data_IF_573992488692
#
_entry.id   IF_573992488692
#
_cell.length_a   1.000
_cell.length_b   1.000
_cell.length_c   1.000
_cell.angle_alpha   90.00
_cell.angle_beta   90.00
_cell.angle_gamma   90.00
#
_symmetry.space_group_name_H-M   'P 1'
#
loop_
_entity.id
_entity.type
_entity.pdbx_description
1 polymer ?
#
# COMPACT_ATOMS: atom_id res chain seq x y z
N UNK A 1 -10.13 3.49 17.33
CA UNK A 1 -9.07 3.16 16.44
C UNK A 1 -8.53 1.66 16.59
N UNK A 2 -7.71 1.83 17.43
CA UNK A 2 -7.35 0.25 18.33
C UNK A 2 -8.40 -1.00 18.38
N UNK A 3 -9.05 -0.57 19.36
CA UNK A 3 -10.48 -1.55 18.69
C UNK A 3 -11.07 -1.81 17.20
N UNK A 4 -11.14 -1.18 16.65
CA UNK A 4 -11.07 -1.89 15.05
C UNK A 4 -10.23 -2.42 14.46
N UNK A 5 -9.15 -1.78 14.62
CA UNK A 5 -7.80 -2.75 14.30
C UNK A 5 -7.69 -3.99 14.70
N UNK A 6 -7.75 -4.10 16.16
CA UNK A 6 -7.90 -5.49 16.87
C UNK A 6 -9.19 -6.52 15.97
N UNK A 7 -10.40 -5.51 16.23
CA UNK A 7 -11.59 -6.29 16.05
C UNK A 7 -11.66 -6.61 13.72
N UNK A 8 -11.12 -5.85 13.48
CA UNK A 8 -11.66 -5.92 11.91
C UNK A 8 -10.40 -5.87 11.26
N UNK A 9 -9.17 -5.65 11.40
CA UNK A 9 -7.87 -5.66 11.06
C UNK A 9 -7.42 -4.22 10.26
N UNK A 10 -8.15 -3.78 10.45
CA UNK A 10 -7.91 -1.87 10.01
C UNK A 10 -8.31 -0.70 10.80
N UNK A 11 -8.08 0.32 10.67
CA UNK A 11 -8.66 1.43 11.28
C UNK A 11 -9.67 2.14 10.79
N UNK A 12 -9.93 3.13 10.99
CA UNK A 12 -11.07 4.20 10.23
C UNK A 12 -9.89 4.87 9.48
N UNK A 13 -10.52 5.55 8.96
CA UNK A 13 -9.70 6.80 8.05
C UNK A 13 -8.89 7.66 9.11
N UNK A 14 -7.88 8.25 8.67
CA UNK A 14 -6.88 8.86 9.55
C UNK A 14 -6.42 9.86 8.86
N UNK A 15 -6.99 11.04 9.37
CA UNK A 15 -5.76 12.20 8.81
C UNK A 15 -4.36 12.53 9.37
N UNK A 16 -3.04 12.47 8.55
CA UNK A 16 -2.54 12.55 9.06
C UNK A 16 -1.94 14.17 8.90
N UNK A 17 -1.17 14.50 10.20
CA UNK A 17 -0.97 16.12 9.96
C UNK A 17 0.43 15.87 9.56
N UNK A 18 0.98 16.20 7.85
CA UNK A 18 1.64 16.53 7.54
C UNK A 18 1.84 17.52 6.55
N UNK A 19 1.72 18.47 6.71
CA UNK A 19 1.66 19.73 5.95
C UNK A 19 3.35 20.15 4.81
N UNK A 20 4.55 19.84 5.48
CA UNK A 20 5.78 20.49 4.66
C UNK A 20 5.98 18.84 3.70
N UNK A 21 6.08 18.16 4.59
CA UNK A 21 6.49 16.75 4.04
C UNK A 21 5.53 16.06 2.84
N UNK A 22 4.52 16.39 2.88
CA UNK A 22 3.76 15.91 2.12
C UNK A 22 3.41 17.17 0.81
N UNK A 23 4.25 18.06 0.92
CA UNK A 23 4.13 19.01 -0.46
C UNK A 23 5.49 19.14 -0.74
N UNK A 24 6.41 18.79 -0.19
CA UNK A 24 7.75 18.33 -0.45
C UNK A 24 7.53 17.10 -1.74
N UNK A 25 7.06 15.85 -1.47
CA UNK A 25 6.95 15.10 -1.81
C UNK A 25 5.60 15.18 -3.43
N UNK A 26 4.71 16.25 -2.77
CA UNK A 26 3.78 16.32 -4.25
C UNK A 26 4.63 17.28 -5.39
N UNK A 27 5.72 18.43 -4.81
CA UNK A 27 6.46 18.85 -5.16
C UNK A 27 7.57 18.13 -6.15
N UNK A 28 8.14 16.83 -5.62
CA UNK A 28 9.00 15.97 -6.55
C UNK A 28 8.32 15.28 -7.55
N UNK A 29 6.83 14.98 -7.61
CA UNK A 29 5.98 14.38 -7.92
C UNK A 29 5.66 15.04 -9.54
N UNK A 30 4.80 16.52 -8.78
CA UNK A 30 4.68 17.52 -9.73
C UNK A 30 5.99 17.20 -11.13
N UNK A 31 7.32 17.86 -10.60
CA UNK A 31 8.25 17.95 -11.22
C UNK A 31 9.13 16.94 -12.18
N UNK A 32 8.99 16.09 -11.47
CA UNK A 32 8.95 14.54 -12.49
C UNK A 32 7.59 14.41 -13.70
N UNK A 33 6.46 15.01 -13.37
CA UNK A 33 5.26 14.43 -14.63
C UNK A 33 5.06 15.94 -14.95
N UNK A 34 5.30 16.96 -14.82
CA UNK A 34 4.39 18.20 -15.19
C UNK A 34 5.01 18.54 -17.20
N UNK A 35 6.10 17.59 -17.95
CA UNK A 35 5.94 17.64 -19.01
C UNK A 35 4.89 16.76 -19.90
N UNK A 36 3.92 15.95 -19.35
CA UNK A 36 3.03 14.97 -19.68
C UNK A 36 1.22 15.44 -19.09
N UNK A 37 1.63 16.47 -18.21
CA UNK A 37 0.34 16.93 -17.80
C UNK A 37 -0.38 18.20 -18.53
N UNK A 38 -2.01 17.59 -19.46
CA UNK A 38 -2.74 18.68 -19.62
C UNK A 38 -2.24 20.12 -19.18
N UNK A 39 -2.26 21.16 -19.88
CA UNK A 39 -2.13 22.65 -19.57
C UNK A 39 -2.49 22.74 -18.52
N UNK A 40 -1.37 23.78 -17.32
CA UNK A 40 -2.22 23.79 -16.16
C UNK A 40 -2.23 25.54 -16.01
N UNK A 41 -3.05 25.45 -15.05
CA UNK A 41 -3.08 26.84 -14.59
C UNK A 41 -1.86 27.34 -13.37
N UNK A 42 -1.28 28.22 -13.28
CA UNK A 42 0.16 28.47 -12.64
C UNK A 42 -0.56 28.97 -11.32
N UNK A 43 -1.91 29.28 -11.33
CA UNK A 43 -2.46 29.81 -9.54
C UNK A 43 -3.16 28.02 -8.97
N UNK A 44 -3.03 26.83 -9.39
CA UNK A 44 -3.48 26.07 -9.23
C UNK A 44 -2.25 25.81 -7.54
N UNK A 45 -3.03 25.31 -6.62
CA UNK A 45 -1.45 24.52 -5.88
C UNK A 45 -1.18 23.36 -5.69
N UNK A 46 -0.14 22.76 -5.50
CA UNK A 46 0.69 21.66 -5.92
C UNK A 46 -0.13 20.32 -5.60
N UNK A 47 -1.13 19.92 -4.48
CA UNK A 47 -1.54 18.93 -4.53
C UNK A 47 -3.19 19.11 -5.75
N UNK A 48 -3.64 20.11 -6.54
CA UNK A 48 -4.17 20.20 -7.95
C UNK A 48 -3.45 20.17 -8.59
N UNK A 49 -2.23 20.06 -8.98
CA UNK A 49 -1.35 19.76 -10.36
C UNK A 49 -1.27 18.48 -10.26
N UNK A 50 -0.94 18.03 -9.30
CA UNK A 50 -0.76 16.69 -9.65
C UNK A 50 -1.81 15.77 -9.36
N UNK A 51 -2.89 16.21 -9.34
CA UNK A 51 -4.01 15.76 -9.61
C UNK A 51 -4.86 15.84 -11.20
N UNK A 52 -3.97 17.01 -11.83
CA UNK A 52 -4.58 16.73 -13.21
C UNK A 52 -4.31 15.30 -14.14
N UNK A 53 -5.15 15.19 -15.51
CA UNK A 53 -4.76 14.51 -16.05
C UNK A 53 -3.38 14.39 -17.33
N UNK A 54 -3.38 13.14 -17.54
CA UNK A 54 -2.01 13.31 -19.05
C UNK A 54 -3.25 14.08 -20.07
N UNK A 55 -1.60 14.20 -21.05
CA UNK A 55 -2.14 14.62 -22.34
C UNK A 55 -2.39 12.89 -22.54
N UNK A 56 -1.83 12.32 -23.07
CA UNK A 56 -1.44 10.90 -23.07
C UNK A 56 -1.21 9.88 -22.21
N UNK A 57 -1.35 8.56 -22.21
CA UNK A 57 -0.73 7.78 -21.19
C UNK A 57 0.45 7.45 -21.55
N UNK A 58 1.60 7.95 -20.74
CA UNK A 58 2.79 7.41 -20.31
C UNK A 58 2.66 5.38 -20.44
N UNK A 59 4.26 5.70 -21.53
CA UNK A 59 4.94 4.12 -21.39
C UNK A 59 5.02 3.68 -20.14
N UNK A 60 5.01 2.43 -19.92
CA UNK A 60 5.19 1.57 -18.62
C UNK A 60 6.88 1.95 -17.88
N UNK A 61 7.65 2.11 -18.56
CA UNK A 61 9.26 2.62 -18.39
C UNK A 61 9.21 3.51 -17.51
N UNK A 62 8.43 5.13 -18.20
CA UNK A 62 8.39 5.97 -17.73
C UNK A 62 7.52 6.02 -15.93
N UNK A 63 6.93 5.02 -16.34
CA UNK A 63 6.26 5.05 -14.52
C UNK A 63 7.15 3.56 -13.88
N UNK A 64 7.89 3.00 -14.20
CA UNK A 64 8.94 2.50 -13.61
C UNK A 64 10.14 2.79 -12.91
N UNK A 65 10.62 3.96 -14.10
CA UNK A 65 11.21 5.16 -13.75
C UNK A 65 11.33 6.23 -12.41
N UNK A 66 9.61 6.56 -12.30
CA UNK A 66 9.60 7.33 -11.45
C UNK A 66 9.32 6.80 -10.50
N UNK A 67 8.82 5.68 -9.80
CA UNK A 67 8.78 4.91 -8.68
C UNK A 67 9.98 4.26 -8.40
N UNK A 68 10.93 4.40 -8.89
CA UNK A 68 12.31 3.99 -8.73
C UNK A 68 12.95 5.92 -8.14
N UNK A 69 12.94 6.27 -8.91
CA UNK A 69 13.40 8.03 -8.25
C UNK A 69 12.15 8.45 -7.44
N UNK A 70 10.88 8.32 -6.87
CA UNK A 70 10.52 8.54 -5.44
C UNK A 70 10.77 8.19 -4.38
N UNK A 71 10.98 6.35 -4.75
CA UNK A 71 11.35 5.36 -3.53
C UNK A 71 12.51 5.57 -3.21
N UNK A 72 13.91 6.29 -3.72
CA UNK A 72 15.31 6.64 -3.89
C UNK A 72 14.89 8.12 -2.98
N UNK A 73 13.88 8.88 -3.39
CA UNK A 73 13.99 10.36 -2.56
C UNK A 73 14.37 10.50 -1.32
N UNK A 74 14.80 11.62 -1.10
CA UNK A 74 14.78 12.55 0.21
C UNK A 74 13.40 12.55 0.97
N UNK A 75 12.36 13.36 0.28
CA UNK A 75 11.42 13.58 0.55
C UNK A 75 10.19 12.66 0.85
N UNK A 76 10.53 11.17 0.10
CA UNK A 76 9.82 10.29 0.51
C UNK A 76 10.35 9.59 2.19
N UNK A 77 11.87 9.18 2.09
CA UNK A 77 12.47 9.29 3.46
C UNK A 77 11.89 10.37 4.72
N UNK A 78 12.09 11.82 4.79
CA UNK A 78 10.98 12.50 5.34
C UNK A 78 10.16 12.19 5.71
N UNK A 79 8.92 11.99 4.88
CA UNK A 79 7.65 11.76 4.86
C UNK A 79 7.70 10.47 6.04
N UNK A 80 8.21 9.01 5.47
CA UNK A 80 8.01 8.22 6.21
C UNK A 80 8.37 8.06 7.77
N UNK A 81 9.57 8.78 7.74
CA UNK A 81 9.81 9.26 9.34
C UNK A 81 9.54 10.44 9.83
N UNK A 82 8.19 11.03 9.59
CA UNK A 82 7.87 12.31 9.83
C UNK A 82 7.04 12.08 11.27
N UNK A 83 6.88 12.89 12.69
CA UNK A 83 6.28 12.89 13.62
C UNK A 83 4.68 12.36 13.35
N UNK A 84 4.07 12.99 12.01
CA UNK A 84 2.64 12.90 11.74
C UNK A 84 2.50 11.35 11.40
N UNK A 85 3.64 10.33 11.06
CA UNK A 85 3.51 9.19 10.32
C UNK A 85 3.94 8.08 12.10
N UNK A 86 4.99 8.64 12.98
CA UNK A 86 5.20 8.00 13.59
C UNK A 86 4.21 8.05 14.91
N UNK A 87 3.52 8.87 15.23
CA UNK A 87 2.36 9.31 15.94
C UNK A 87 0.99 8.80 15.31
N UNK A 88 0.92 8.27 14.64
CA UNK A 88 -0.46 7.94 14.04
C UNK A 88 0.00 5.86 14.11
N UNK A 89 0.99 5.75 14.07
CA UNK A 89 1.43 4.34 14.44
C UNK A 89 1.48 3.86 16.20
N UNK A 90 1.58 5.04 17.09
CA UNK A 90 1.80 5.60 18.30
C UNK A 90 0.40 4.67 19.07
N UNK A 91 -0.62 5.06 17.79
CA UNK A 91 -1.75 5.06 18.38
C UNK A 91 -2.16 3.23 18.07
N UNK A 92 -1.30 2.60 17.55
CA UNK A 92 -1.84 0.84 17.55
C UNK A 92 -0.42 0.10 18.53
N UNK A 93 0.50 0.61 18.35
CA UNK A 93 2.01 -0.08 18.92
C UNK A 93 2.49 0.90 20.05
N UNK A 94 3.02 0.65 21.40
CA UNK A 94 3.66 0.88 21.84
C UNK A 94 5.11 1.36 21.64
N UNK A 95 5.89 0.75 20.91
CA UNK A 95 6.90 1.45 20.60
C UNK A 95 7.16 0.95 18.64
N UNK A 96 6.62 1.89 18.34
CA UNK A 96 7.10 1.41 16.64
C UNK A 96 7.88 1.37 15.93
N UNK A 97 8.94 1.04 15.60
CA UNK A 97 9.75 0.59 14.95
C UNK A 97 9.60 0.53 13.15
N UNK A 98 10.57 1.50 12.31
CA UNK A 98 10.61 1.41 11.07
C UNK A 98 10.44 0.08 10.64
N UNK A 99 9.93 -0.55 9.77
CA UNK A 99 10.43 -1.99 9.05
C UNK A 99 11.48 -1.64 7.97
N UNK A 100 11.27 -0.78 7.34
CA UNK A 100 12.30 -0.17 6.18
C UNK A 100 12.36 -0.50 5.03
N UNK A 101 10.95 -1.58 4.56
CA UNK A 101 10.33 -1.49 3.37
C UNK A 101 9.10 -0.82 3.51
N UNK A 102 9.52 0.74 2.93
CA UNK A 102 8.26 1.10 2.40
C UNK A 102 8.50 1.62 0.98
N UNK A 103 6.58 1.66 0.24
CA UNK A 103 7.03 1.35 -1.33
C UNK A 103 5.84 2.94 -1.86
N UNK A 104 6.63 3.62 -2.37
CA UNK A 104 5.57 4.16 -3.58
C UNK A 104 5.35 3.73 -4.55
N UNK A 105 4.23 4.02 -4.73
CA UNK A 105 3.07 3.55 -5.88
C UNK A 105 2.44 4.51 -6.73
N UNK A 106 2.31 3.90 -8.11
CA UNK A 106 1.89 5.04 -8.95
C UNK A 106 0.42 4.19 -9.61
N UNK A 107 -0.53 4.30 -9.56
CA UNK A 107 -1.34 3.80 -10.52
C UNK A 107 -1.66 4.06 -11.98
N UNK A 108 -1.16 3.47 -12.50
CA UNK A 108 -1.37 3.49 -13.89
C UNK A 108 -2.64 3.89 -14.52
N UNK A 109 -2.89 4.77 -15.54
CA UNK A 109 -4.15 4.93 -16.18
C UNK A 109 -4.54 4.27 -16.94
N UNK A 110 -5.57 3.72 -16.86
CA UNK A 110 -6.46 2.48 -17.49
C UNK A 110 -5.52 0.98 -17.58
N UNK A 111 -5.26 1.27 -15.96
CA UNK A 111 -4.53 -0.35 -15.59
C UNK A 111 -5.73 -1.43 -15.99
N UNK A 112 -6.20 -2.25 -16.29
CA UNK A 112 -7.30 -3.13 -16.67
C UNK A 112 -6.84 -4.33 -16.04
N UNK A 113 -5.71 -4.78 -15.68
CA UNK A 113 -5.34 -5.81 -14.69
C UNK A 113 -4.77 -5.30 -13.66
N UNK A 114 -5.80 -6.05 -12.29
CA UNK A 114 -5.10 -5.98 -11.42
C UNK A 114 -3.45 -5.92 -10.91
N UNK A 115 -2.99 -5.12 -10.36
CA UNK A 115 -1.47 -5.22 -10.69
C UNK A 115 -1.50 -6.18 -8.84
N UNK A 116 -2.26 -5.80 -7.89
CA UNK A 116 -1.74 -6.78 -6.65
C UNK A 116 -3.04 -7.52 -6.55
N UNK A 117 -3.91 -8.63 -6.56
CA UNK A 117 -4.51 -9.07 -6.48
C UNK A 117 -4.66 -9.72 -4.91
N UNK A 118 -5.57 -10.61 -4.44
CA UNK A 118 -5.72 -10.74 -2.69
C UNK A 118 -4.57 -11.24 -2.36
N UNK A 119 -3.78 -10.35 -1.37
CA UNK A 119 -3.24 -11.12 -0.55
C UNK A 119 -3.15 -10.52 0.69
N UNK A 120 -2.05 -11.13 1.55
CA UNK A 120 -2.00 -10.75 2.73
C UNK A 120 -0.24 -10.55 3.11
N UNK A 121 -0.26 -9.55 3.40
CA UNK A 121 1.51 -8.27 3.48
C UNK A 121 2.50 -9.84 4.11
N UNK A 122 2.34 -10.05 5.51
CA UNK A 122 2.99 -11.12 5.83
C UNK A 122 2.82 -12.78 4.88
N UNK A 123 1.89 -13.18 3.99
CA UNK A 123 2.43 -14.22 3.04
C UNK A 123 3.51 -13.61 2.19
N UNK A 124 3.79 -12.52 1.87
CA UNK A 124 5.07 -11.83 1.12
C UNK A 124 6.06 -12.32 2.08
N UNK A 125 6.14 -11.77 3.42
CA UNK A 125 7.40 -11.78 4.08
C UNK A 125 7.50 -12.92 4.37
N UNK A 126 6.75 -13.87 4.91
CA UNK A 126 6.97 -14.97 5.19
C UNK A 126 7.67 -16.18 4.15
N UNK A 127 7.11 -15.73 3.04
CA UNK A 127 8.04 -16.58 1.72
C UNK A 127 8.98 -15.23 1.30
N UNK A 128 10.09 -14.88 1.98
CA UNK A 128 11.09 -14.00 1.74
C UNK A 128 12.45 -14.65 2.26
N UNK A 129 13.36 -14.73 1.41
CA UNK A 129 14.54 -15.86 1.90
C UNK A 129 15.36 -14.66 2.96
N UNK A 130 14.60 -13.39 3.39
CA UNK A 130 15.34 -12.10 3.98
C UNK A 130 14.68 -12.71 5.53
N UNK A 131 15.46 -13.56 6.42
CA UNK A 131 15.50 -13.63 7.47
C UNK A 131 15.07 -12.67 8.80
N UNK A 132 15.58 -11.28 8.26
CA UNK A 132 15.84 -10.20 9.36
C UNK A 132 14.19 -9.45 9.09
N UNK A 133 13.30 -9.74 8.51
CA UNK A 133 11.91 -9.43 8.10
C UNK A 133 11.01 -10.73 8.97
N UNK A 134 11.31 -12.01 9.28
CA UNK A 134 10.72 -12.72 9.57
C UNK A 134 10.38 -12.63 11.15
N UNK A 135 9.14 -13.00 11.48
CA UNK A 135 8.74 -12.57 13.37
C UNK A 135 8.43 -10.90 13.78
N UNK A 136 8.52 -10.12 12.60
CA UNK A 136 8.35 -8.37 12.92
C UNK A 136 6.74 -8.24 12.49
N UNK A 137 6.04 -9.27 11.91
CA UNK A 137 4.79 -8.79 11.24
C UNK A 137 4.40 -7.10 11.67
N UNK A 138 5.11 -6.37 10.03
CA UNK A 138 4.56 -4.71 10.34
C UNK A 138 3.21 -4.38 10.00
N UNK A 139 2.84 -3.63 10.70
CA UNK A 139 1.56 -3.56 10.38
C UNK A 139 1.82 -1.94 9.11
N UNK A 140 0.97 -2.35 8.22
CA UNK A 140 0.85 -1.26 7.00
C UNK A 140 0.23 -0.07 7.32
N UNK A 141 0.48 1.11 6.91
CA UNK A 141 -0.20 2.28 6.75
C UNK A 141 -0.24 2.54 5.25
N UNK A 142 -1.04 2.32 4.86
CA UNK A 142 -1.67 2.78 3.15
C UNK A 142 -1.86 4.26 3.13
N UNK A 143 -0.98 5.23 2.96
CA UNK A 143 -0.96 6.71 2.81
C UNK A 143 -0.87 6.98 1.48
N UNK A 144 -2.34 7.99 1.20
CA UNK A 144 -2.62 8.30 0.20
C UNK A 144 -2.24 9.99 -0.40
N UNK A 145 -1.70 9.95 -1.42
CA UNK A 145 -0.81 11.37 -1.60
C UNK A 145 -1.60 12.43 -2.62
N UNK A 146 -2.80 12.27 -3.31
CA UNK A 146 -3.59 12.46 -4.16
C UNK A 146 -4.61 12.39 -3.84
N UNK A 147 -5.43 11.50 -2.60
CA UNK A 147 -6.80 10.77 -2.63
C UNK A 147 -6.98 9.58 -3.35
N UNK A 148 -8.03 8.79 -3.17
CA UNK A 148 -8.47 7.93 -3.75
C UNK A 148 -9.56 7.21 -3.80
N UNK A 149 -10.64 7.14 -4.98
CA UNK A 149 -11.84 6.97 -4.81
C UNK A 149 -11.93 5.49 -4.66
N UNK A 150 -13.32 4.78 -5.22
CA UNK A 150 -14.11 3.50 -5.54
C UNK A 150 -13.61 2.89 -6.60
N UNK A 151 -12.76 3.68 -7.74
CA UNK A 151 -12.26 3.33 -8.93
C UNK A 151 -11.02 2.81 -9.17
N UNK A 152 -9.92 3.57 -8.30
CA UNK A 152 -8.74 3.57 -8.15
C UNK A 152 -7.83 3.11 -6.64
N UNK A 153 -9.00 3.00 -5.73
CA UNK A 153 -8.42 2.44 -4.45
C UNK A 153 -7.61 1.18 -4.31
N UNK A 154 -7.69 0.89 -2.72
CA UNK A 154 -7.67 -0.86 -2.55
C UNK A 154 -8.72 -1.26 -1.39
N UNK A 155 -8.79 -2.57 -1.27
CA UNK A 155 -9.85 -2.98 -1.04
C UNK A 155 -9.74 -4.04 -0.07
N UNK A 156 -10.19 -4.09 1.08
CA UNK A 156 -9.72 -4.97 2.79
C UNK A 156 -10.55 -5.96 2.91
N UNK A 157 -10.35 -6.36 3.12
CA UNK A 157 -11.76 -7.85 3.49
C UNK A 157 -11.85 -8.04 5.64
N UNK A 158 -12.79 -7.29 6.28
CA UNK A 158 -13.09 -6.93 7.51
C UNK A 158 -13.08 -8.45 7.90
N UNK A 159 -11.94 -8.37 8.85
CA UNK A 159 -12.38 -9.15 10.14
C UNK A 159 -11.24 -10.42 9.64
N UNK A 160 -10.81 -10.73 8.15
CA UNK A 160 -9.92 -11.86 7.76
C UNK A 160 -8.75 -12.08 8.23
N UNK A 161 -7.85 -10.92 8.60
CA UNK A 161 -6.76 -10.73 10.12
C UNK A 161 -7.32 -11.94 10.83
N UNK A 162 -8.66 -12.22 11.35
CA UNK A 162 -8.44 -13.37 12.66
C UNK A 162 -8.78 -14.89 11.88
N UNK A 163 -8.40 -14.90 10.48
CA UNK A 163 -8.20 -16.12 9.69
C UNK A 163 -6.86 -16.67 9.97
N UNK A 164 -6.86 -18.08 8.49
CA UNK A 164 -5.14 -18.42 9.33
C UNK A 164 -4.00 -17.32 8.25
N UNK A 165 -3.09 -17.36 7.95
CA UNK A 165 -2.28 -17.09 6.87
C UNK A 165 -2.26 -17.82 5.57
N UNK A 166 -2.91 -17.69 4.96
CA UNK A 166 -3.41 -18.38 3.49
C UNK A 166 -2.29 -18.78 2.69
N UNK A 167 -2.14 -19.77 1.82
CA UNK A 167 -1.19 -19.98 0.57
C UNK A 167 -1.27 -18.69 -0.27
N UNK A 168 -0.31 -18.52 0.01
CA UNK A 168 0.48 -17.36 -1.53
C UNK A 168 1.26 -18.26 -2.22
N UNK A 169 1.07 -18.18 -3.69
CA UNK A 169 1.41 -18.22 -4.93
C UNK A 169 2.30 -17.19 -5.66
N UNK A 170 3.16 -17.42 -6.10
CA UNK A 170 4.29 -16.12 -7.16
C UNK A 170 3.57 -16.30 -8.22
N UNK A 171 2.43 -15.08 -8.77
CA UNK A 171 2.14 -14.77 -10.14
C UNK A 171 3.04 -14.00 -11.40
N UNK A 172 3.78 -14.76 -11.76
CA UNK A 172 4.91 -14.21 -12.49
C UNK A 172 4.04 -13.15 -13.54
N UNK A 173 3.25 -12.95 -13.91
CA UNK A 173 2.82 -11.92 -14.81
C UNK A 173 2.54 -10.78 -13.93
N UNK A 174 2.50 -10.66 -12.84
CA UNK A 174 2.56 -9.83 -11.55
C UNK A 174 3.71 -9.18 -10.87
N UNK A 175 4.39 -10.74 -11.09
CA UNK A 175 5.77 -10.13 -10.22
C UNK A 175 5.47 -10.23 -8.61
N UNK A 176 4.69 -10.60 -8.29
CA UNK A 176 3.82 -10.96 -6.72
C UNK A 176 3.23 -12.14 -6.54
N UNK A 177 3.18 -12.51 -5.00
CA UNK A 177 2.31 -12.90 -4.39
C UNK A 177 1.27 -13.00 -3.72
N UNK A 178 0.18 -14.22 -4.69
CA UNK A 178 -1.15 -13.64 -4.46
C UNK A 178 -1.34 -14.98 -3.46
N UNK A 179 -2.80 -15.18 -3.00
CA UNK A 179 -3.38 -16.21 -2.68
C UNK A 179 -4.40 -17.13 -3.39
N UNK A 180 -4.02 -18.26 -3.38
CA UNK A 180 -4.78 -19.46 -3.86
C UNK A 180 -5.80 -18.91 -4.24
N UNK A 181 -6.10 -19.03 -5.97
CA UNK A 181 -7.79 -18.80 -6.52
C UNK A 181 -8.78 -19.34 -6.10
N UNK A 182 -8.53 -20.09 -5.25
CA UNK A 182 -9.48 -21.14 -5.08
C UNK A 182 -10.47 -21.13 -3.36
N UNK A 183 -9.51 -19.52 -2.96
CA UNK A 183 -10.39 -18.98 -1.96
C UNK A 183 -11.59 -18.13 -2.06
N UNK A 184 -12.65 -18.24 -1.18
CA UNK A 184 -13.75 -17.42 -1.27
C UNK A 184 -14.21 -16.30 -0.79
N UNK A 185 -14.01 -15.16 -0.71
CA UNK A 185 -14.14 -14.10 -0.26
C UNK A 185 -15.29 -13.47 -0.24
N UNK A 186 -16.47 -13.72 0.76
CA UNK A 186 -17.51 -13.25 1.25
C UNK A 186 -17.43 -11.30 0.74
N UNK A 187 -18.33 -11.12 -0.58
CA UNK A 187 -18.51 -9.82 -0.67
C UNK A 187 -19.04 -8.73 -0.14
N UNK A 188 -19.84 -9.58 1.27
CA UNK A 188 -20.27 -8.56 2.08
C UNK A 188 -19.12 -7.76 3.05
N UNK A 189 -18.19 -8.85 3.07
CA UNK A 189 -16.71 -8.23 4.23
C UNK A 189 -15.82 -7.17 3.66
N UNK A 190 -15.82 -7.19 1.65
CA UNK A 190 -15.07 -5.81 1.10
C UNK A 190 -15.42 -4.88 1.16
N UNK A 191 -14.41 -4.02 1.94
CA UNK A 191 -14.40 -2.44 2.20
C UNK A 191 -13.38 -1.97 1.11
N UNK A 192 -14.30 -1.19 0.27
CA UNK A 192 -13.28 0.01 -0.25
C UNK A 192 -12.76 1.26 0.34
N UNK A 193 -11.69 1.21 0.14
CA UNK A 193 -10.96 2.59 1.37
C UNK A 193 -10.98 4.06 0.01
N UNK A 194 -11.57 4.58 0.43
CA UNK A 194 -11.94 6.24 0.21
C UNK A 194 -11.15 6.84 0.45
N UNK A 195 -10.38 7.97 0.05
CA UNK A 195 -9.26 8.91 1.01
C UNK A 195 -9.44 10.56 0.24
N UNK A 196 -9.15 11.19 0.81
CA UNK A 196 -8.82 12.75 0.64
C UNK A 196 -6.84 12.67 0.66
N UNK A 197 -6.63 13.67 -0.15
CA UNK A 197 -5.18 14.23 -0.02
C UNK A 197 -4.89 13.97 1.74
N UNK A 198 -3.43 13.46 2.39
CA UNK A 198 -3.04 12.99 3.53
C UNK A 198 -3.94 12.48 4.48
N UNK A 199 -5.23 11.55 3.90
CA UNK A 199 -5.39 10.23 5.03
C UNK A 199 -4.87 9.03 4.53
N UNK A 200 -4.99 8.61 5.37
CA UNK A 200 -4.30 6.63 5.44
C UNK A 200 -5.52 6.22 6.25
N UNK A 201 -5.05 4.35 5.96
CA UNK A 201 -5.42 3.53 6.83
C UNK A 201 -4.49 2.75 6.99
N UNK A 202 -4.57 2.23 8.18
CA UNK A 202 -3.33 1.23 9.05
C UNK A 202 -4.61 -0.13 8.77
N UNK A 203 -3.51 -0.80 8.29
CA UNK A 203 -3.62 -2.50 8.21
C UNK A 203 -2.89 -3.55 8.80
N UNK A 204 -3.68 -4.88 9.58
CA UNK A 204 -3.09 -5.85 10.18
C UNK A 204 -2.26 -6.36 8.99
N UNK A 205 -1.13 -7.15 8.81
CA UNK A 205 0.05 -8.19 8.53
C UNK A 205 -0.89 -8.76 7.77
N UNK A 206 -1.83 -9.84 8.01
CA UNK A 206 -2.75 -11.06 7.90
C UNK A 206 -4.57 -10.19 7.45
N UNK A 207 -4.62 -8.90 7.25
CA UNK A 207 -5.70 -8.47 6.43
C UNK A 207 -5.53 -8.74 5.37
N UNK A 208 -6.33 -9.69 4.74
CA UNK A 208 -7.04 -10.07 2.86
C UNK A 208 -6.83 -8.39 2.12
N UNK A 209 -6.04 -7.48 1.14
CA UNK A 209 -6.16 -6.58 0.40
C UNK A 209 -5.98 -6.72 -0.94
N UNK A 210 -6.60 -5.68 -2.15
CA UNK A 210 -5.69 -5.89 -3.38
C UNK A 210 -6.18 -4.60 -3.44
N UNK A 211 -5.65 -4.31 -5.03
CA UNK A 211 -6.07 -3.33 -5.08
C UNK A 211 -7.06 -3.11 -6.10
N UNK A 212 -7.74 -2.32 -6.72
CA UNK A 212 -9.18 -2.15 -7.50
C UNK A 212 -8.58 -2.44 -9.06
N UNK A 213 -9.26 -3.26 -9.32
CA UNK A 213 -9.16 -3.50 -11.13
C UNK A 213 -9.82 -1.79 -11.69
N UNK A 214 -9.19 -1.36 -12.24
CA UNK A 214 -9.64 0.05 -13.03
C UNK A 214 -10.62 -0.70 -14.26
N UNK A 215 -11.92 0.07 -14.44
CA UNK A 215 -12.87 -0.51 -15.43
C UNK A 215 -12.80 0.77 -16.65
N UNK A 216 -12.75 1.85 -16.20
CA UNK A 216 -13.08 3.10 -16.90
C UNK A 216 -11.33 3.49 -17.50
N UNK A 217 -11.87 4.11 -18.19
CA UNK A 217 -10.62 5.28 -19.27
C UNK A 217 -10.58 6.42 -18.34
N UNK A 218 -9.14 6.37 -17.54
CA UNK A 218 -8.65 7.55 -16.65
C UNK A 218 -7.37 7.99 -17.09
N UNK A 219 -6.93 9.25 -17.15
CA UNK A 219 -5.67 10.05 -17.47
C UNK A 219 -4.98 10.23 -16.59
N UNK A 220 -5.76 10.48 -14.82
CA UNK A 220 -5.66 10.74 -13.88
C UNK A 220 -5.14 9.42 -13.09
N UNK A 221 -3.48 9.79 -12.61
CA UNK A 221 -2.89 8.65 -12.01
C UNK A 221 -3.19 8.68 -10.50
N UNK A 222 -2.96 7.15 -9.71
CA UNK A 222 -3.38 7.32 -8.19
C UNK A 222 -1.95 7.23 -7.58
N UNK A 223 -1.60 8.23 -6.29
CA UNK A 223 -0.84 8.04 -5.75
C UNK A 223 -0.35 7.97 -4.66
N UNK A 224 0.31 6.57 -3.88
CA UNK A 224 0.10 6.14 -2.83
C UNK A 224 1.50 5.80 -1.88
N UNK A 225 1.57 5.74 -0.82
CA UNK A 225 2.94 5.21 -0.38
C UNK A 225 2.40 4.22 1.18
N UNK A 226 3.07 2.81 0.97
CA UNK A 226 2.77 1.33 1.76
C UNK A 226 4.23 2.24 2.73
N UNK A 227 3.71 2.33 4.16
CA UNK A 227 4.28 3.05 5.30
C UNK A 227 4.35 1.19 6.06
N UNK A 228 5.60 1.01 6.62
CA UNK A 228 5.58 -0.23 7.29
C UNK A 228 6.35 -0.14 8.49
N UNK A 229 5.47 -0.57 9.49
CA UNK A 229 6.28 0.17 11.00
C UNK A 229 6.06 -1.39 11.70
N UNK A 230 6.43 -1.35 13.24
CA UNK A 230 6.59 -3.18 13.78
C UNK A 230 6.82 -2.93 15.16
N UNK A 231 5.99 -3.43 16.41
CA UNK A 231 6.46 -3.39 17.45
C UNK A 231 6.89 -4.87 17.43
N UNK A 232 8.03 -5.02 18.83
CA UNK A 232 8.42 -5.97 19.19
C UNK A 232 7.42 -7.10 19.81
N UNK A 233 6.39 -6.01 20.61
CA UNK A 233 5.70 -6.59 21.61
C UNK A 233 4.40 -7.17 20.84
N UNK A 234 4.09 -6.91 19.24
CA UNK A 234 3.03 -7.32 18.78
C UNK A 234 3.57 -8.76 18.11
N UNK A 235 2.81 -9.48 18.54
CA UNK A 235 2.85 -11.22 17.95
C UNK A 235 1.02 -11.58 17.50
N UNK A 236 0.16 -11.45 16.12
CA UNK A 236 -0.45 -11.56 15.74
C UNK A 236 -0.74 -13.64 15.92
N UNK A 237 -1.81 -14.11 16.82
CA UNK A 237 -1.77 -15.05 16.77
C UNK A 237 -2.44 -15.91 15.33
N UNK A 238 -1.60 -16.71 14.48
CA UNK A 238 -2.39 -17.08 13.75
C UNK A 238 -1.76 -18.48 13.35
N UNK A 239 -2.74 -19.43 12.33
CA UNK A 239 -2.22 -20.67 12.01
C UNK A 239 -1.55 -21.00 10.81
N UNK A 240 -0.87 -21.57 10.02
CA UNK A 240 -0.24 -21.71 8.90
C UNK A 240 -0.56 -22.64 8.13
N UNK A 241 -0.88 -22.40 6.80
CA UNK A 241 -0.92 -24.41 6.40
C UNK A 241 0.46 -24.92 6.25
N UNK A 242 0.47 -25.93 6.09
CA UNK A 242 1.07 -27.15 6.51
C UNK A 242 2.47 -26.92 5.25
N UNK A 243 1.40 -27.37 3.79
CA UNK A 243 2.63 -26.85 3.10
C UNK A 243 3.31 -25.50 2.33
N UNK A 244 2.46 -24.47 2.98
CA UNK A 244 2.86 -23.51 3.11
C UNK A 244 4.39 -22.73 4.36
N UNK A 245 4.16 -23.97 5.23
CA UNK A 245 5.54 -23.88 6.12
C UNK A 245 6.45 -24.61 5.45
N UNK A 246 6.20 -25.56 4.70
CA UNK A 246 7.05 -26.63 3.96
C UNK A 246 7.62 -25.41 2.78
N UNK A 247 7.06 -25.10 1.85
CA UNK A 247 7.86 -24.77 1.40
C UNK A 247 8.74 -23.05 1.76
N UNK A 248 8.71 -22.94 2.56
CA UNK A 248 9.36 -21.75 3.48
C UNK A 248 10.50 -22.37 4.06
N UNK A 249 10.22 -23.68 4.39
CA UNK A 249 11.59 -24.32 5.09
C UNK A 249 12.60 -25.09 3.59
N UNK A 250 12.02 -25.33 3.02
CA UNK A 250 12.97 -26.01 1.97
C UNK A 250 13.43 -24.68 0.79
N UNK A 251 12.76 -23.96 0.79
CA UNK A 251 13.04 -22.68 -0.04
C UNK A 251 12.51 -22.91 -1.32
N UNK A 252 11.54 -23.58 -1.53
CA UNK A 252 11.13 -23.94 -2.85
C UNK A 252 10.32 -22.84 -3.42
N UNK A 253 10.91 -21.77 -3.80
CA UNK A 253 10.07 -20.54 -4.61
C UNK A 253 10.34 -20.60 -5.99
N UNK A 254 10.22 -21.35 -7.08
CA UNK A 254 10.02 -21.28 -8.19
C UNK A 254 9.91 -20.00 -8.38
#
# INVERSE_FOLDING_TARGET
MVDKFRSEGFTDIIDVNLNEELKNLQNLIYFKTKSLLVKHDEYLSIGEKINLKFQEIPKSEFWTSLMNDINNSNELKQLICSKGIVSTFNKIFNDPKLFGICTFRARFPNQKKVFYDWHQDEGTWFLSKNKKLLNKFPATLWFSINGANSEDSIQLVKSSHKNKLHRHNYVKDQGFFSIDGNYIIDPKKIITIETKASQCVIFHPLTLHRSIPQTKLNFKPRYSVDIRYYDTDFRPNFKTDILFKLKRIFNIIN
#
